data_IF_626385041707
#
_entry.id   IF_626385041707
#
_cell.length_a   1.000
_cell.length_b   1.000
_cell.length_c   1.000
_cell.angle_alpha   90.00
_cell.angle_beta   90.00
_cell.angle_gamma   90.00
#
_symmetry.space_group_name_H-M   'P 1'
#
loop_
_entity.id
_entity.type
_entity.pdbx_description
1 polymer ?
#
# COMPACT_ATOMS: atom_id res chain seq x y z
N UNK A 1 -13.68 -15.48 7.49
CA UNK A 1 -12.92 -15.53 6.78
C UNK A 1 -12.24 -14.53 5.69
N UNK A 2 -10.74 -14.39 6.32
CA UNK A 2 -10.50 -13.04 5.76
C UNK A 2 -10.32 -13.32 4.34
N UNK A 3 -11.22 -11.61 3.38
CA UNK A 3 -11.52 -12.35 1.87
C UNK A 3 -9.61 -11.80 1.85
N UNK A 4 -9.23 -11.09 2.01
CA UNK A 4 -7.66 -10.29 1.52
C UNK A 4 -6.59 -11.60 2.08
N UNK A 5 -6.06 -12.73 0.98
CA UNK A 5 -4.52 -13.50 1.61
C UNK A 5 -3.48 -12.60 1.98
N UNK A 6 -3.88 -11.55 1.61
CA UNK A 6 -2.44 -10.61 1.93
C UNK A 6 -2.02 -9.96 3.08
N UNK A 7 -2.64 -9.51 4.04
CA UNK A 7 -2.77 -8.70 5.22
C UNK A 7 -1.46 -9.27 6.16
N UNK A 8 -1.54 -11.32 6.16
CA UNK A 8 -0.81 -12.21 7.29
C UNK A 8 1.05 -11.69 6.10
N UNK A 9 0.73 -11.95 5.58
CA UNK A 9 1.94 -12.07 4.69
C UNK A 9 2.61 -11.06 4.70
N UNK A 10 2.52 -9.83 4.86
CA UNK A 10 2.90 -8.64 4.42
C UNK A 10 3.10 -8.12 6.19
N UNK A 11 2.02 -8.12 7.19
CA UNK A 11 2.73 -7.80 8.33
C UNK A 11 3.71 -8.90 8.52
N UNK A 12 4.15 -10.04 8.37
CA UNK A 12 5.31 -11.33 9.07
C UNK A 12 6.70 -10.33 8.24
N UNK A 13 6.13 -9.91 7.20
CA UNK A 13 7.64 -9.50 6.60
C UNK A 13 7.85 -7.57 6.98
N UNK A 14 6.91 -7.40 7.18
CA UNK A 14 7.33 -6.15 8.53
C UNK A 14 8.02 -6.17 10.32
N UNK A 15 7.20 -7.27 10.53
CA UNK A 15 8.00 -8.14 11.92
C UNK A 15 9.45 -8.73 11.59
N UNK A 16 9.80 -9.47 10.49
CA UNK A 16 11.28 -9.85 9.98
C UNK A 16 12.11 -7.98 9.96
N UNK A 17 11.74 -7.71 9.62
CA UNK A 17 12.08 -6.00 9.45
C UNK A 17 12.46 -5.56 10.67
N UNK A 18 11.57 -5.90 11.69
CA UNK A 18 11.78 -4.89 13.19
C UNK A 18 12.79 -6.02 13.50
N UNK A 19 12.66 -7.77 13.73
CA UNK A 19 14.26 -7.79 14.33
C UNK A 19 15.30 -8.12 13.42
N UNK A 20 15.33 -8.02 12.24
CA UNK A 20 16.74 -7.57 11.83
C UNK A 20 16.81 -6.15 11.95
N UNK A 21 16.25 -4.98 12.13
CA UNK A 21 16.71 -3.87 12.84
C UNK A 21 17.09 -3.73 14.31
N UNK A 22 16.41 -4.83 14.70
CA UNK A 22 16.96 -5.07 16.42
C UNK A 22 17.82 -5.52 16.18
N UNK A 23 18.57 -6.37 16.07
CA UNK A 23 19.59 -7.40 15.82
C UNK A 23 20.69 -6.47 14.91
N UNK A 24 20.50 -5.27 13.96
CA UNK A 24 21.16 -4.53 13.86
C UNK A 24 21.71 -3.34 14.57
N UNK A 25 20.84 -2.71 15.57
CA UNK A 25 21.10 -2.22 16.63
C UNK A 25 21.86 -2.74 17.60
N UNK A 26 21.94 -3.71 18.04
CA UNK A 26 22.58 -4.52 18.69
C UNK A 26 24.22 -4.88 18.41
N UNK A 27 24.20 -5.03 16.81
CA UNK A 27 25.91 -5.43 16.76
C UNK A 27 26.42 -3.87 16.72
N UNK A 28 25.65 -2.53 16.42
CA UNK A 28 26.06 -1.16 16.73
C UNK A 28 26.55 -0.80 18.00
N UNK A 29 25.80 -1.31 19.08
CA UNK A 29 25.81 -0.70 20.44
C UNK A 29 27.25 -2.04 21.08
N UNK A 30 27.83 -3.17 20.59
CA UNK A 30 28.18 -4.22 20.78
C UNK A 30 29.44 -4.04 21.37
N UNK A 31 30.69 -4.25 22.13
CA UNK A 31 31.14 -4.17 22.64
C UNK A 31 32.88 -5.35 22.05
N UNK A 32 33.29 -4.91 21.15
CA UNK A 32 33.56 -4.24 20.45
C UNK A 32 32.52 -4.43 19.14
N UNK A 33 31.79 -2.80 19.02
CA UNK A 33 30.99 -3.07 17.48
C UNK A 33 31.64 -3.31 16.55
N UNK A 34 30.44 -4.14 15.83
CA UNK A 34 30.58 -4.00 14.31
C UNK A 34 30.87 -2.90 13.36
N UNK A 35 32.10 -3.64 13.30
CA UNK A 35 32.36 -1.61 12.11
C UNK A 35 31.73 -1.52 11.06
N UNK A 36 31.65 -2.51 10.20
CA UNK A 36 30.78 -2.52 8.80
C UNK A 36 29.92 -2.10 9.48
N UNK A 37 28.84 -2.54 9.89
CA UNK A 37 27.87 -2.07 10.30
C UNK A 37 27.48 -1.23 10.98
N UNK A 38 28.50 -0.42 11.92
CA UNK A 38 28.56 0.90 12.49
C UNK A 38 28.85 1.75 11.55
N UNK A 39 29.85 1.79 10.58
CA UNK A 39 30.61 2.40 9.64
C UNK A 39 29.43 3.17 8.78
N UNK A 40 28.44 2.42 8.39
CA UNK A 40 27.23 2.19 7.37
C UNK A 40 25.79 2.30 7.73
N UNK A 41 26.31 2.74 9.29
CA UNK A 41 24.68 2.54 9.85
C UNK A 41 23.83 3.81 9.25
N UNK A 42 23.84 4.64 8.58
CA UNK A 42 23.37 5.65 7.92
C UNK A 42 22.83 4.93 6.50
N UNK A 43 22.96 3.96 5.89
CA UNK A 43 23.00 3.42 4.50
C UNK A 43 22.13 2.16 5.54
N UNK A 44 22.13 1.61 6.28
CA UNK A 44 20.81 0.72 6.52
C UNK A 44 19.69 1.35 7.17
N UNK A 45 19.97 2.66 7.92
CA UNK A 45 18.38 3.13 8.31
C UNK A 45 17.87 3.45 7.37
N UNK A 46 18.49 4.35 6.02
CA UNK A 46 17.94 4.43 4.88
C UNK A 46 16.77 3.40 4.32
N UNK A 47 18.15 2.30 4.06
CA UNK A 47 17.13 1.11 3.69
C UNK A 47 15.98 0.23 3.81
N UNK A 48 15.85 0.32 5.41
CA UNK A 48 14.91 -0.50 6.38
C UNK A 48 13.87 0.70 5.99
N UNK A 49 13.96 2.46 5.70
CA UNK A 49 12.68 2.97 5.73
C UNK A 49 11.95 2.96 4.20
N UNK A 50 13.01 2.69 3.47
CA UNK A 50 12.70 2.30 1.89
C UNK A 50 11.79 0.99 1.96
N UNK A 51 12.54 -0.26 2.81
CA UNK A 51 11.71 -0.98 2.42
C UNK A 51 10.51 -1.74 3.66
N UNK A 52 10.47 -0.53 4.36
CA UNK A 52 8.87 -0.98 4.97
C UNK A 52 7.82 -0.43 4.57
N UNK A 53 8.11 1.03 3.92
CA UNK A 53 7.78 1.60 2.73
C UNK A 53 6.91 1.08 1.36
N UNK A 54 8.06 -0.21 0.86
CA UNK A 54 8.11 -0.71 0.05
C UNK A 54 6.72 -1.65 0.41
N UNK A 55 7.09 -2.40 1.57
CA UNK A 55 5.86 -3.37 1.77
C UNK A 55 4.60 -2.66 1.79
N UNK A 56 3.86 -1.65 2.54
CA UNK A 56 3.48 -0.45 2.86
C UNK A 56 2.47 -0.49 1.23
N UNK A 57 3.47 -0.33 0.63
CA UNK A 57 2.60 0.19 -0.84
C UNK A 57 2.31 -1.10 -1.66
N UNK A 58 2.92 -2.50 -1.56
CA UNK A 58 2.21 -3.27 -2.06
C UNK A 58 1.60 -4.27 -1.65
N UNK A 59 1.56 -4.04 -0.31
CA UNK A 59 0.07 -4.53 0.39
C UNK A 59 -1.18 -3.72 -0.05
N UNK A 60 -1.16 -2.08 -0.35
CA UNK A 60 -2.23 -1.80 -0.79
C UNK A 60 -2.79 -2.46 -2.17
N UNK A 61 -1.18 -2.24 -3.00
CA UNK A 61 -1.61 -2.83 -4.02
C UNK A 61 -2.50 -4.08 -4.39
N UNK A 62 -2.01 -5.38 -3.95
CA UNK A 62 -2.28 -6.45 -3.61
C UNK A 62 -3.83 -6.52 -2.91
N UNK A 63 -4.48 -5.68 -1.52
CA UNK A 63 -5.67 -5.80 -1.19
C UNK A 63 -6.45 -4.81 -2.29
N UNK A 64 -6.48 -3.82 -3.26
CA UNK A 64 -7.30 -3.47 -3.82
C UNK A 64 -7.58 -4.51 -5.28
N UNK A 65 -6.51 -4.81 -5.73
CA UNK A 65 -6.54 -6.06 -6.85
C UNK A 65 -7.74 -7.02 -6.19
N UNK A 66 -7.80 -6.95 -5.07
CA UNK A 66 -8.70 -8.29 -4.24
C UNK A 66 -10.17 -8.03 -4.95
N UNK A 67 -10.54 -6.86 -4.24
CA UNK A 67 -11.88 -5.83 -4.86
C UNK A 67 -12.00 -5.48 -6.78
N UNK A 68 -11.07 -5.62 -7.55
CA UNK A 68 -11.03 -5.88 -8.94
C UNK A 68 -11.68 -6.90 -8.86
N UNK A 69 -10.76 -7.96 -8.75
CA UNK A 69 -11.11 -9.40 -9.08
C UNK A 69 -12.45 -9.74 -8.46
N UNK A 70 -13.06 -9.24 -7.14
CA UNK A 70 -14.27 -10.19 -6.81
C UNK A 70 -15.25 -8.77 -7.56
N UNK A 71 -14.85 -7.53 -8.59
CA UNK A 71 -16.00 -6.95 -9.20
C UNK A 71 -16.32 -7.66 -10.50
N UNK A 72 -14.72 -7.78 -10.58
CA UNK A 72 -14.82 -9.19 -11.70
C UNK A 72 -15.56 -10.37 -11.97
N UNK A 73 -15.53 -10.91 -10.88
CA UNK A 73 -16.15 -12.61 -10.32
C UNK A 73 -17.72 -11.90 -10.48
N UNK A 74 -17.89 -11.00 -10.35
CA UNK A 74 -19.26 -10.11 -10.08
C UNK A 74 -19.97 -10.33 -11.59
N UNK A 75 -19.09 -9.17 -12.24
CA UNK A 75 -19.24 -8.52 -13.58
C UNK A 75 -19.92 -10.05 -14.42
N UNK A 76 -18.74 -11.04 -14.65
CA UNK A 76 -18.78 -12.24 -15.10
C UNK A 76 -20.28 -13.36 -15.08
N UNK A 77 -19.97 -13.21 -13.53
CA UNK A 77 -21.80 -13.69 -12.88
C UNK A 77 -23.40 -12.95 -13.48
N UNK A 78 -23.00 -11.79 -13.92
CA UNK A 78 -24.50 -10.62 -14.27
C UNK A 78 -24.54 -11.61 -15.33
N UNK A 79 -23.25 -11.97 -16.31
CA UNK A 79 -23.36 -11.51 -17.73
C UNK A 79 -23.64 -10.37 -18.61
N UNK A 80 -23.44 -9.43 -18.45
CA UNK A 80 -23.82 -8.03 -18.62
C UNK A 80 -22.89 -7.95 -19.78
N UNK A 81 -23.85 -7.25 -20.81
CA UNK A 81 -23.22 -6.98 -22.56
C UNK A 81 -22.27 -5.92 -22.52
N UNK A 82 -20.65 -6.01 -22.89
CA UNK A 82 -20.43 -4.64 -22.56
C UNK A 82 -20.36 -3.50 -23.54
N UNK A 83 -20.77 -4.06 -24.57
CA UNK A 83 -21.42 -2.43 -25.85
C UNK A 83 -22.51 -2.06 -24.59
N UNK A 84 -23.69 -2.90 -24.19
CA UNK A 84 -24.70 -1.95 -23.54
C UNK A 84 -24.64 -1.27 -22.31
N UNK A 85 -23.06 -1.64 -21.37
CA UNK A 85 -22.93 -0.50 -20.55
C UNK A 85 -22.03 0.42 -20.89
N UNK A 86 -21.55 0.41 -22.44
CA UNK A 86 -20.57 1.38 -22.78
C UNK A 86 -21.33 2.51 -23.08
N UNK A 87 -22.62 2.40 -23.98
CA UNK A 87 -23.63 2.99 -24.24
C UNK A 87 -24.23 3.62 -23.32
N UNK A 88 -24.90 3.10 -22.21
CA UNK A 88 -25.71 3.67 -21.10
C UNK A 88 -24.89 4.52 -20.54
N UNK A 89 -23.29 4.25 -19.95
CA UNK A 89 -22.89 5.18 -19.25
C UNK A 89 -22.08 6.83 -19.66
N UNK A 90 -22.56 6.77 -21.19
CA UNK A 90 -22.48 8.07 -22.14
C UNK A 90 -20.81 7.96 -22.41
N UNK A 91 -19.80 7.20 -22.04
CA UNK A 91 -18.61 7.30 -21.36
C UNK A 91 -17.76 8.26 -22.86
N UNK A 92 -18.38 7.77 -24.03
CA UNK A 92 -18.10 8.67 -24.99
C UNK A 92 -19.18 9.01 -25.88
N UNK A 93 -19.20 10.59 -26.09
CA UNK A 93 -20.27 11.11 -26.91
C UNK A 93 -20.20 10.28 -28.59
N UNK A 94 -18.51 9.92 -29.17
CA UNK A 94 -18.98 9.17 -30.24
C UNK A 94 -18.08 8.05 -29.59
N UNK A 95 -18.69 6.65 -29.15
CA UNK A 95 -18.44 5.24 -29.38
C UNK A 95 -17.44 4.84 -30.65
N UNK A 96 -16.38 4.75 -30.85
CA UNK A 96 -15.79 4.27 -32.40
C UNK A 96 -16.20 2.44 -32.44
N UNK A 97 -15.96 2.28 -33.53
CA UNK A 97 -16.36 0.94 -33.97
C UNK A 97 -15.57 -0.08 -33.06
N UNK A 98 -14.19 0.08 -32.88
CA UNK A 98 -13.16 -0.23 -32.40
C UNK A 98 -13.16 -0.55 -30.83
N UNK A 99 -14.26 0.36 -30.36
CA UNK A 99 -14.49 0.26 -28.95
C UNK A 99 -15.78 -0.96 -28.65
N UNK A 100 -16.40 -1.06 -29.82
CA UNK A 100 -17.29 -2.00 -29.59
C UNK A 100 -17.43 -4.07 -29.65
N UNK A 101 -17.14 -4.43 -28.38
CA UNK A 101 -16.65 -5.55 -28.59
C UNK A 101 -17.94 -6.77 -28.47
N UNK A 102 -17.85 -7.93 -28.92
CA UNK A 102 -19.12 -9.00 -28.55
C UNK A 102 -18.27 -9.59 -27.36
N UNK A 103 -18.56 -9.40 -26.52
CA UNK A 103 -17.92 -10.00 -25.18
C UNK A 103 -18.83 -9.80 -23.90
N UNK A 104 -18.45 -10.17 -22.56
CA UNK A 104 -18.85 -9.64 -21.38
C UNK A 104 -18.53 -8.62 -20.97
N UNK A 105 -18.72 -7.88 -20.01
CA UNK A 105 -18.45 -6.44 -19.52
C UNK A 105 -17.29 -7.18 -18.44
N UNK A 106 -15.88 -6.60 -18.37
CA UNK A 106 -15.07 -6.91 -17.39
C UNK A 106 -14.51 -5.25 -16.96
N UNK A 107 -13.84 -5.49 -15.94
CA UNK A 107 -12.83 -4.11 -15.73
C UNK A 107 -11.57 -4.98 -16.14
N UNK A 108 -11.04 -3.77 -16.99
CA UNK A 108 -9.65 -4.18 -17.31
C UNK A 108 -8.11 -3.52 -16.75
N UNK A 109 -8.64 -3.05 -15.28
CA UNK A 109 -7.98 -2.62 -14.38
C UNK A 109 -6.47 -3.81 -14.34
N UNK A 110 -5.28 -3.44 -14.47
CA UNK A 110 -4.31 -4.27 -14.06
C UNK A 110 -3.46 -3.87 -12.95
N UNK A 111 -2.81 -4.73 -11.90
CA UNK A 111 -2.04 -4.41 -11.18
C UNK A 111 -0.71 -2.56 -11.21
N UNK A 112 -0.56 -2.89 -12.87
CA UNK A 112 0.17 -1.56 -12.86
C UNK A 112 -0.70 -0.22 -13.62
N UNK A 113 -1.86 -0.26 -13.55
CA UNK A 113 -3.01 1.26 -13.98
C UNK A 113 -2.85 0.90 -12.08
N UNK A 114 -2.76 0.65 -11.48
CA UNK A 114 -2.59 1.27 -10.09
C UNK A 114 -1.34 2.07 -9.36
N UNK A 115 -0.20 1.38 -10.16
CA UNK A 115 1.57 1.89 -9.74
C UNK A 115 1.65 3.66 -9.85
N UNK A 116 0.49 4.20 -10.66
CA UNK A 116 0.78 5.52 -10.83
C UNK A 116 -0.27 6.28 -9.56
N UNK A 117 -1.17 5.55 -9.14
CA UNK A 117 -2.22 5.80 -8.49
C UNK A 117 -1.69 5.94 -6.55
N UNK A 118 -1.03 4.46 -6.60
CA UNK A 118 -0.70 3.73 -5.17
C UNK A 118 0.88 4.59 -4.82
N UNK A 119 0.51 5.15 -3.65
CA UNK A 119 1.54 5.50 -2.82
C UNK A 119 1.58 5.38 -1.60
N UNK A 120 2.79 5.09 -0.77
CA UNK A 120 2.12 5.06 0.91
C UNK A 120 1.75 5.97 1.23
N UNK A 121 1.38 7.40 0.74
CA UNK A 121 0.91 8.88 1.64
C UNK A 121 -0.65 8.60 1.69
N UNK A 122 -0.79 8.52 2.75
CA UNK A 122 -2.49 7.70 3.25
C UNK A 122 -3.70 9.51 2.10
N UNK A 123 -2.75 10.56 1.88
CA UNK A 123 -3.73 11.47 1.01
C UNK A 123 -4.06 10.84 -0.35
N UNK A 124 -2.90 10.24 -0.60
CA UNK A 124 -2.93 9.64 -2.18
C UNK A 124 -3.80 8.43 -2.11
N UNK A 125 -3.86 7.65 -1.30
CA UNK A 125 -4.13 6.50 -0.78
C UNK A 125 -6.23 6.75 -0.81
N UNK A 126 -6.20 7.68 0.16
CA UNK A 126 -7.91 7.98 -0.19
C UNK A 126 -8.31 8.61 -1.54
N UNK A 127 -7.96 9.33 -2.19
CA UNK A 127 -7.98 9.53 -3.73
C UNK A 127 -8.52 8.49 -4.43
N UNK A 128 -7.66 7.28 -4.49
CA UNK A 128 -7.70 5.88 -4.97
C UNK A 128 -8.86 5.11 -4.40
N UNK A 129 -8.61 4.79 -2.96
CA UNK A 129 -10.15 4.25 -2.14
C UNK A 129 -11.18 4.63 -2.73
N UNK A 130 -11.73 6.38 -2.82
CA UNK A 130 -12.59 6.48 -3.13
C UNK A 130 -12.61 6.22 -4.50
N UNK A 131 -12.44 6.14 -5.60
CA UNK A 131 -12.30 4.89 -7.11
C UNK A 131 -13.06 3.82 -6.75
N UNK A 132 -13.04 3.09 -5.71
CA UNK A 132 -13.37 1.94 -5.03
C UNK A 132 -14.67 1.88 -3.96
N UNK A 133 -15.20 2.97 -4.15
CA UNK A 133 -16.44 3.19 -3.08
C UNK A 133 -15.90 3.06 -1.81
N UNK A 134 -14.39 3.01 -1.04
CA UNK A 134 -14.26 3.57 -0.02
C UNK A 134 -13.97 4.57 1.04
N UNK A 135 -14.92 4.92 1.67
CA UNK A 135 -14.61 6.45 2.28
C UNK A 135 -13.61 6.04 3.55
N UNK A 136 -12.37 6.36 3.28
CA UNK A 136 -11.59 6.44 4.54
C UNK A 136 -11.38 7.25 5.65
N UNK A 137 -12.32 9.00 5.01
CA UNK A 137 -12.06 9.66 6.51
C UNK A 137 -13.03 9.20 7.25
N UNK A 138 -14.40 8.71 6.77
CA UNK A 138 -15.26 8.35 7.78
C UNK A 138 -14.77 6.98 9.17
N UNK A 139 -13.76 6.61 8.16
CA UNK A 139 -13.26 5.99 9.50
C UNK A 139 -12.42 6.23 10.66
N UNK A 140 -12.69 6.70 12.10
CA UNK A 140 -12.04 7.36 12.75
C UNK A 140 -10.79 6.47 13.46
N UNK A 141 -10.14 5.65 13.14
CA UNK A 141 -8.67 4.75 13.34
C UNK A 141 -7.78 5.23 12.15
N UNK A 142 -8.45 5.52 11.00
CA UNK A 142 -7.73 6.05 9.71
C UNK A 142 -7.04 7.65 9.63
N UNK A 143 -8.33 8.21 10.19
CA UNK A 143 -8.15 9.89 10.63
C UNK A 143 -7.37 9.88 11.84
N UNK A 144 -6.91 8.97 13.05
CA UNK A 144 -5.79 8.76 13.70
C UNK A 144 -4.82 8.62 13.16
N UNK A 145 -4.12 7.77 12.74
CA UNK A 145 -3.01 7.00 12.02
C UNK A 145 -2.49 8.22 10.87
N UNK A 146 -3.47 8.58 9.28
CA UNK A 146 -2.99 9.05 8.47
C UNK A 146 -1.41 10.06 8.44
N UNK A 147 -1.54 11.07 9.75
CA UNK A 147 -0.75 11.76 9.74
C UNK A 147 0.45 11.35 10.11
N UNK A 148 0.88 10.27 11.37
CA UNK A 148 2.37 9.45 11.66
C UNK A 148 2.40 8.80 9.93
N UNK A 149 1.65 8.09 8.98
CA UNK A 149 1.79 7.21 8.25
C UNK A 149 2.40 8.44 7.32
N UNK A 150 1.63 9.19 7.20
CA UNK A 150 2.38 10.61 6.05
C UNK A 150 3.65 10.75 6.10
N UNK A 151 4.13 11.53 7.63
CA UNK A 151 5.11 11.60 8.32
C UNK A 151 6.71 10.69 7.75
N UNK A 152 6.20 9.44 8.23
CA UNK A 152 7.00 8.26 7.32
C UNK A 152 7.31 8.25 5.44
N UNK A 153 6.66 8.41 5.32
CA UNK A 153 6.24 8.25 3.86
C UNK A 153 6.84 9.84 3.27
N UNK A 154 7.00 10.32 3.81
CA UNK A 154 7.41 11.99 3.25
C UNK A 154 8.81 12.10 4.05
N UNK A 155 8.93 11.37 5.21
CA UNK A 155 11.02 11.06 5.46
C UNK A 155 11.98 10.36 4.58
N UNK A 156 10.58 9.25 4.07
CA UNK A 156 11.09 8.10 2.98
C UNK A 156 11.13 9.05 1.50
N UNK A 157 10.52 9.73 0.90
CA UNK A 157 10.72 10.55 -0.24
C UNK A 157 11.58 11.70 -0.26
N UNK A 158 12.06 11.96 1.18
CA UNK A 158 13.31 12.75 1.22
C UNK A 158 14.22 12.26 1.15
N UNK A 159 14.31 11.06 1.56
CA UNK A 159 16.05 9.79 1.26
C UNK A 159 16.30 9.40 -0.10
N UNK A 160 15.09 9.26 -0.46
CA UNK A 160 15.17 8.82 -1.85
C UNK A 160 15.35 10.12 -2.70
N UNK A 161 14.73 11.13 -2.79
CA UNK A 161 14.75 11.87 -3.90
C UNK A 161 15.95 13.14 -3.65
N UNK A 162 16.72 13.03 -2.18
CA UNK A 162 17.56 14.26 -1.91
C UNK A 162 18.61 13.81 -1.26
N UNK A 163 18.33 12.49 -1.22
CA UNK A 163 20.06 11.29 -0.85
C UNK A 163 20.04 12.04 0.85
N UNK A 164 18.72 12.85 1.33
CA UNK A 164 18.54 13.17 2.74
C UNK A 164 19.75 12.12 4.08
N UNK A 165 20.64 12.74 5.09
CA UNK A 165 20.80 11.88 5.74
C UNK A 165 19.44 11.46 6.21
N UNK A 166 19.61 9.95 7.43
CA UNK A 166 18.67 9.77 7.86
C UNK A 166 19.25 9.55 9.09
N UNK A 167 20.33 10.63 9.85
CA UNK A 167 21.28 10.81 10.67
C UNK A 167 20.20 11.05 12.50
N UNK A 168 18.91 11.64 11.57
CA UNK A 168 18.00 12.39 12.20
C UNK A 168 16.53 10.93 12.92
N UNK A 169 17.03 9.93 12.43
CA UNK A 169 15.82 8.95 12.75
C UNK A 169 17.02 7.55 13.11
N UNK A 170 16.67 7.45 14.60
CA UNK A 170 16.91 6.56 15.07
C UNK A 170 16.43 5.08 14.88
N UNK A 171 17.27 3.83 15.43
CA UNK A 171 16.92 2.05 15.37
C UNK A 171 15.60 2.61 15.87
N UNK A 172 14.96 2.90 16.73
CA UNK A 172 13.98 2.61 17.67
C UNK A 172 12.39 3.53 16.47
N UNK A 173 13.09 4.61 16.42
CA UNK A 173 12.11 5.14 15.61
C UNK A 173 11.58 4.54 14.23
N UNK A 174 12.45 3.70 13.43
CA UNK A 174 12.27 2.61 12.93
C UNK A 174 11.15 1.85 13.25
N UNK A 175 11.66 1.18 14.46
CA UNK A 175 10.70 0.04 15.03
C UNK A 175 9.28 0.75 15.74
N UNK A 176 9.09 1.56 15.97
CA UNK A 176 7.81 2.32 16.21
C UNK A 176 7.21 2.77 14.98
N UNK A 177 7.72 2.93 14.17
CA UNK A 177 7.33 3.20 11.98
C UNK A 177 6.95 2.00 11.80
N UNK A 178 7.23 0.82 12.36
CA UNK A 178 6.90 -0.68 11.79
C UNK A 178 5.45 -0.89 12.49
N UNK A 179 5.69 -0.22 13.84
CA UNK A 179 4.06 -0.89 14.57
C UNK A 179 3.09 0.12 14.18
N UNK A 180 3.23 1.27 13.57
CA UNK A 180 2.05 2.19 12.86
C UNK A 180 1.27 1.65 11.51
N UNK A 181 2.59 1.36 11.18
CA UNK A 181 2.45 0.41 9.72
C UNK A 181 1.93 -0.38 9.87
N UNK A 182 1.77 -1.75 10.73
CA UNK A 182 1.00 -2.95 10.90
C UNK A 182 -0.52 -2.57 11.50
N UNK A 183 -0.35 -1.49 12.09
CA UNK A 183 -1.82 -1.00 12.46
C UNK A 183 -2.80 -0.67 11.60
N UNK A 184 -1.67 0.52 10.70
CA UNK A 184 -2.47 0.92 10.00
C UNK A 184 -2.76 -0.02 8.49
N UNK A 185 -2.22 -1.18 8.25
CA UNK A 185 -2.70 -2.28 7.45
C UNK A 185 -3.58 -3.17 7.97
N UNK A 186 -3.94 -3.82 8.93
CA UNK A 186 -4.81 -3.60 9.72
C UNK A 186 -6.24 -3.22 9.57
N UNK A 187 -6.00 -1.93 9.93
CA UNK A 187 -7.28 -0.88 9.71
C UNK A 187 -8.05 -1.16 8.04
N UNK A 188 -7.16 -0.79 7.19
CA UNK A 188 -6.81 -1.06 5.97
C UNK A 188 -7.99 -2.13 5.48
N UNK A 189 -7.40 -3.40 6.27
CA UNK A 189 -7.59 -4.68 5.50
C UNK A 189 -9.25 -4.89 6.07
N UNK A 190 -9.38 -4.41 7.38
CA UNK A 190 -10.94 -4.12 7.73
C UNK A 190 -11.92 -3.64 6.97
N UNK A 191 -11.80 -2.34 6.63
CA UNK A 191 -12.21 -1.61 5.76
C UNK A 191 -12.67 -2.34 4.46
N UNK A 192 -11.45 -3.02 3.40
CA UNK A 192 -11.70 -3.64 2.47
C UNK A 192 -12.31 -4.64 2.52
N UNK A 193 -12.46 -5.73 3.49
CA UNK A 193 -12.93 -7.11 3.96
C UNK A 193 -14.50 -6.50 4.28
N UNK A 194 -14.42 -5.18 4.58
CA UNK A 194 -16.49 -5.17 5.11
C UNK A 194 -17.27 -4.33 3.89
N UNK A 195 -15.81 -3.85 2.77
CA UNK A 195 -16.57 -3.57 1.90
C UNK A 195 -16.82 -4.88 0.33
N UNK A 196 -15.79 -5.84 0.92
CA UNK A 196 -16.42 -7.24 -0.09
C UNK A 196 -17.30 -8.26 0.36
N UNK A 197 -17.93 -7.32 2.04
CA UNK A 197 -18.93 -8.65 2.18
C UNK A 197 -20.67 -8.09 1.43
#
# INVERSE_FOLDING_TARGET
MDKTPYKESYILQLEKLSSIIEDTNSRIISDPPDSLIYDNANFFTKAFLITMCAYLESYLKDSLMTIVDDTNAKLVSAKLPHNLILWGLGAKKDIKETDLKFKSLKLEIKKKDLDDSISGNPFKTRDLFKKFGIELEKNSEFNIQKEAINSIVVKRNKILHHNDEASDVSNKDLTENIIALKKYIINIDELICKHLD
#
